data_IF_943401351620
#
_entry.id   IF_943401351620
#
_cell.length_a   1.000
_cell.length_b   1.000
_cell.length_c   1.000
_cell.angle_alpha   90.00
_cell.angle_beta   90.00
_cell.angle_gamma   90.00
#
_symmetry.space_group_name_H-M   'P 1'
#
loop_
_entity.id
_entity.type
_entity.pdbx_description
1 polymer ?
#
# COMPACT_ATOMS: atom_id res chain seq x y z
N UNK A 1 12.40 29.70 45.97
CA UNK A 1 12.21 28.87 45.01
C UNK A 1 12.19 30.20 43.97
N UNK A 2 11.92 31.16 44.20
CA UNK A 2 11.32 32.30 43.62
C UNK A 2 12.08 33.08 42.85
N UNK A 3 13.54 33.35 42.99
CA UNK A 3 14.37 33.85 42.05
C UNK A 3 14.61 32.77 40.88
N UNK A 4 14.81 31.65 40.96
CA UNK A 4 14.70 30.89 39.82
C UNK A 4 14.01 30.84 39.04
N UNK A 5 12.48 31.27 39.11
CA UNK A 5 11.54 31.42 38.04
C UNK A 5 10.99 33.03 37.63
N UNK A 6 11.91 33.88 38.21
CA UNK A 6 12.10 35.27 37.72
C UNK A 6 13.25 35.00 36.62
N UNK A 7 14.12 33.96 37.17
CA UNK A 7 15.50 34.10 35.41
C UNK A 7 14.96 32.74 34.56
N UNK A 8 14.29 31.93 35.01
CA UNK A 8 13.55 30.48 34.06
C UNK A 8 12.62 30.19 34.30
N UNK A 9 11.67 30.35 32.88
CA UNK A 9 10.36 30.09 33.08
C UNK A 9 10.20 28.98 32.84
N UNK A 10 10.94 27.55 32.88
CA UNK A 10 10.95 26.12 33.09
C UNK A 10 11.84 25.30 33.30
N UNK A 11 11.95 24.61 34.57
CA UNK A 11 13.22 23.41 34.41
C UNK A 11 13.92 22.68 33.48
N UNK A 12 14.86 22.23 33.91
CA UNK A 12 15.59 21.20 32.95
C UNK A 12 14.09 19.72 33.38
N UNK A 13 13.92 19.84 33.90
CA UNK A 13 12.46 18.59 34.49
C UNK A 13 11.11 18.58 33.38
N UNK A 14 10.84 20.06 33.32
CA UNK A 14 9.71 20.64 32.53
C UNK A 14 10.05 20.60 30.89
N UNK A 15 11.20 21.00 30.73
CA UNK A 15 12.02 21.13 29.27
C UNK A 15 11.80 19.50 28.82
N UNK A 16 12.50 18.55 29.64
CA UNK A 16 12.67 17.21 29.08
C UNK A 16 11.17 16.53 29.15
N UNK A 17 9.98 16.94 29.79
CA UNK A 17 8.59 16.28 30.26
C UNK A 17 8.63 15.50 29.00
N UNK A 18 8.41 14.37 28.46
CA UNK A 18 7.87 13.58 27.15
C UNK A 18 5.97 14.08 26.96
N UNK A 19 6.12 14.43 25.71
CA UNK A 19 4.77 14.86 25.37
C UNK A 19 4.15 12.88 24.62
N UNK A 20 2.61 13.35 24.48
CA UNK A 20 2.05 11.92 24.21
C UNK A 20 1.54 12.60 22.89
N UNK A 21 1.95 13.55 22.12
CA UNK A 21 1.72 14.30 20.93
C UNK A 21 1.48 12.99 19.58
N UNK A 22 2.54 12.16 19.93
CA UNK A 22 2.66 11.00 19.15
C UNK A 22 1.51 10.25 18.92
N UNK A 23 0.25 10.09 19.84
CA UNK A 23 -0.47 9.63 20.21
C UNK A 23 -1.90 10.03 18.97
N UNK A 24 -1.77 11.30 19.22
CA UNK A 24 -2.68 12.87 18.17
C UNK A 24 -2.58 12.26 16.92
N UNK A 25 -0.92 12.68 16.69
CA UNK A 25 -0.53 12.58 15.36
C UNK A 25 -0.34 11.14 14.83
N UNK A 26 -0.63 9.78 15.37
CA UNK A 26 -1.19 8.34 14.55
C UNK A 26 -2.20 8.41 14.66
N UNK A 27 -3.44 9.15 15.80
CA UNK A 27 -4.67 9.29 15.19
C UNK A 27 -5.40 9.94 14.10
N UNK A 28 -4.99 11.20 13.88
CA UNK A 28 -4.83 11.61 12.57
C UNK A 28 -4.39 11.96 11.24
N UNK A 29 -3.53 10.67 11.14
CA UNK A 29 -2.96 9.70 10.35
C UNK A 29 -3.73 9.04 9.69
N UNK A 30 -4.21 7.63 10.73
CA UNK A 30 -5.25 6.52 10.44
C UNK A 30 -6.35 6.79 9.74
N UNK A 31 -6.95 8.48 10.67
CA UNK A 31 -8.20 9.02 10.34
C UNK A 31 -8.01 9.48 8.70
N UNK A 32 -7.44 10.09 8.19
CA UNK A 32 -7.05 10.69 6.71
C UNK A 32 -7.11 9.43 6.39
N UNK A 33 -6.22 8.33 6.59
CA UNK A 33 -6.57 7.23 5.60
C UNK A 33 -7.36 6.10 5.34
N UNK A 34 -8.39 6.21 6.64
CA UNK A 34 -10.02 5.94 6.50
C UNK A 34 -10.87 6.73 5.40
N UNK A 35 -10.42 8.04 5.99
CA UNK A 35 -11.44 8.38 4.88
C UNK A 35 -10.64 8.16 3.40
N UNK A 36 -9.51 8.25 3.02
CA UNK A 36 -9.42 8.30 1.84
C UNK A 36 -9.61 7.11 1.00
N UNK A 37 -9.48 6.15 2.14
CA UNK A 37 -10.20 4.84 1.59
C UNK A 37 -11.44 4.73 1.21
N UNK A 38 -12.50 5.32 2.06
CA UNK A 38 -13.59 5.33 1.77
C UNK A 38 -14.42 5.96 0.64
N UNK A 39 -13.16 7.04 0.04
CA UNK A 39 -13.49 8.00 -1.04
C UNK A 39 -13.00 7.35 -2.33
N UNK A 40 -12.07 6.24 -2.29
CA UNK A 40 -11.46 5.49 -3.22
C UNK A 40 -12.57 4.54 -3.67
N UNK A 41 -13.40 3.86 -2.27
CA UNK A 41 -14.44 3.09 -2.49
C UNK A 41 -15.72 3.29 -3.28
N UNK A 42 -16.20 4.66 -3.09
CA UNK A 42 -17.16 5.37 -3.70
C UNK A 42 -16.83 5.56 -5.06
N UNK A 43 -15.27 5.95 -5.50
CA UNK A 43 -15.27 6.23 -6.90
C UNK A 43 -15.47 5.27 -7.93
N UNK A 44 -14.76 3.88 -6.88
CA UNK A 44 -15.09 2.62 -7.41
C UNK A 44 -16.19 2.22 -7.79
N UNK A 45 -17.28 2.18 -6.95
CA UNK A 45 -18.73 2.09 -7.10
C UNK A 45 -19.54 2.56 -8.64
N UNK A 46 -19.34 3.84 -7.93
CA UNK A 46 -19.87 5.19 -8.79
C UNK A 46 -19.47 5.97 -9.83
N UNK A 47 -18.05 5.91 -9.86
CA UNK A 47 -17.83 6.60 -10.94
C UNK A 47 -16.81 5.91 -12.16
N UNK A 48 -16.55 4.65 -11.81
CA UNK A 48 -15.42 3.61 -12.46
C UNK A 48 -16.77 3.18 -13.47
N UNK A 49 -16.51 3.14 -14.99
CA UNK A 49 -16.91 2.37 -15.57
C UNK A 49 -16.48 0.13 -15.46
N UNK A 50 -17.53 -0.44 -15.86
CA UNK A 50 -17.22 -1.85 -16.18
C UNK A 50 -16.36 -2.46 -16.34
N UNK A 51 -15.32 -2.80 -15.88
CA UNK A 51 -13.55 -3.31 -16.49
C UNK A 51 -14.19 -4.02 -17.60
N UNK A 52 -13.25 -3.85 -18.43
CA UNK A 52 -12.89 -4.29 -20.09
C UNK A 52 -13.15 -5.82 -19.84
N UNK A 53 -13.44 -6.64 -21.21
CA UNK A 53 -13.89 -8.01 -21.12
C UNK A 53 -12.22 -8.32 -20.69
N UNK A 54 -11.31 -7.89 -21.10
CA UNK A 54 -10.05 -8.57 -20.95
C UNK A 54 -9.20 -8.92 -19.93
N UNK A 55 -10.13 -8.14 -18.81
CA UNK A 55 -9.93 -8.38 -17.72
C UNK A 55 -10.39 -8.94 -16.80
N UNK A 56 -11.21 -9.92 -17.68
CA UNK A 56 -12.23 -11.15 -16.48
C UNK A 56 -11.25 -12.26 -16.75
N UNK A 57 -11.40 -13.47 -15.30
CA UNK A 57 -10.95 -14.19 -15.59
C UNK A 57 -10.13 -15.22 -16.66
N UNK A 58 -11.18 -15.79 -17.21
CA UNK A 58 -11.25 -16.55 -18.71
C UNK A 58 -9.86 -15.73 -19.50
N UNK A 59 -10.21 -14.53 -19.54
CA UNK A 59 -9.10 -14.02 -20.99
C UNK A 59 -8.23 -13.67 -20.11
N UNK A 60 -7.83 -13.15 -18.77
CA UNK A 60 -6.63 -13.07 -18.13
C UNK A 60 -5.60 -14.45 -18.46
N UNK A 61 -6.46 -15.52 -18.24
CA UNK A 61 -6.19 -17.27 -18.18
C UNK A 61 -5.65 -17.40 -19.95
N UNK A 62 -6.47 -17.07 -21.34
CA UNK A 62 -5.97 -17.20 -22.45
C UNK A 62 -5.05 -16.33 -22.52
N UNK A 63 -4.72 -14.89 -22.38
CA UNK A 63 -3.81 -14.13 -22.41
C UNK A 63 -2.60 -14.90 -21.93
N UNK A 64 -2.20 -15.38 -20.96
CA UNK A 64 -1.23 -15.84 -19.63
C UNK A 64 -0.72 -17.18 -20.68
N UNK A 65 -1.55 -18.24 -21.00
CA UNK A 65 -1.34 -19.17 -22.25
C UNK A 65 -0.68 -18.70 -23.03
N UNK A 66 -1.10 -18.09 -24.39
CA UNK A 66 -0.81 -17.15 -24.84
C UNK A 66 0.78 -16.68 -25.20
N UNK A 67 1.03 -15.75 -23.77
CA UNK A 67 2.32 -15.24 -23.49
C UNK A 67 3.28 -16.63 -23.37
N UNK A 68 2.62 -17.57 -22.53
CA UNK A 68 3.74 -18.91 -22.29
C UNK A 68 3.98 -19.27 -23.73
N UNK A 69 2.96 -19.24 -24.58
CA UNK A 69 3.44 -20.19 -25.80
C UNK A 69 4.23 -19.71 -27.14
N UNK A 70 4.39 -18.36 -26.47
CA UNK A 70 4.77 -16.87 -27.28
C UNK A 70 6.33 -16.97 -26.73
N UNK A 71 6.70 -17.88 -25.42
CA UNK A 71 7.83 -17.73 -24.47
C UNK A 71 7.90 -15.96 -24.44
N UNK A 72 7.09 -15.91 -23.72
CA UNK A 72 7.41 -14.19 -23.52
C UNK A 72 8.11 -13.60 -22.45
N UNK A 73 9.70 -13.39 -22.55
CA UNK A 73 10.66 -12.73 -21.89
C UNK A 73 11.46 -13.91 -21.24
N UNK A 74 11.58 -15.11 -21.87
CA UNK A 74 12.04 -16.37 -21.21
C UNK A 74 13.24 -16.61 -20.75
N UNK A 75 13.71 -15.68 -20.16
CA UNK A 75 15.60 -15.33 -19.72
C UNK A 75 15.11 -15.00 -18.03
N UNK A 76 14.20 -14.28 -18.33
CA UNK A 76 14.38 -13.94 -16.83
C UNK A 76 12.89 -13.37 -16.30
N UNK A 77 12.29 -13.21 -17.07
CA UNK A 77 10.51 -12.90 -17.25
C UNK A 77 9.62 -14.45 -16.41
N UNK A 78 8.27 -13.60 -16.98
CA UNK A 78 7.36 -14.51 -17.30
C UNK A 78 7.37 -16.03 -17.42
N UNK A 79 8.05 -16.19 -18.67
CA UNK A 79 7.78 -17.59 -19.23
C UNK A 79 9.11 -18.15 -18.99
N UNK A 80 10.38 -17.66 -18.39
CA UNK A 80 11.74 -18.26 -17.63
C UNK A 80 11.09 -18.90 -16.67
N UNK A 81 9.70 -18.98 -15.83
CA UNK A 81 9.53 -19.29 -14.35
C UNK A 81 8.10 -20.47 -14.55
N UNK A 82 7.90 -20.62 -16.34
CA UNK A 82 6.57 -21.74 -16.23
C UNK A 82 7.96 -23.27 -16.95
N UNK A 83 7.47 -24.19 -16.36
CA UNK A 83 8.12 -25.12 -16.88
C UNK A 83 6.87 -25.99 -17.55
N UNK A 84 7.56 -25.99 -18.94
CA UNK A 84 7.04 -26.16 -20.24
C UNK A 84 6.92 -27.96 -20.30
N UNK A 85 7.81 -28.65 -19.96
CA UNK A 85 7.63 -30.06 -19.64
C UNK A 85 6.45 -30.17 -18.86
N UNK A 86 6.02 -29.93 -17.59
CA UNK A 86 5.51 -30.40 -16.55
C UNK A 86 4.23 -29.41 -16.46
N UNK A 87 4.22 -29.06 -17.69
CA UNK A 87 3.17 -28.02 -17.47
C UNK A 87 2.67 -26.94 -15.77
N UNK A 88 3.53 -26.66 -15.29
CA UNK A 88 3.20 -26.18 -14.26
C UNK A 88 4.61 -24.81 -13.82
N UNK A 89 3.76 -23.89 -12.60
CA UNK A 89 4.78 -23.39 -12.30
C UNK A 89 6.23 -23.81 -11.83
N UNK A 90 7.11 -22.81 -12.15
CA UNK A 90 8.52 -23.27 -11.22
C UNK A 90 8.38 -23.18 -9.80
N UNK A 91 8.43 -24.06 -8.79
CA UNK A 91 9.07 -23.56 -7.65
C UNK A 91 10.02 -22.41 -6.93
#
# INVERSE_FOLDING_TARGET
ASVYRLQFHESFAEMNRRSNEWKTVMGGVFFCFGITALLIWWQRVYVFPEKPITLTDEWKAKQLQRILDMKGNPVQGLASRWDYDKKEWKK
#
